data_IF_156921286195
#
_entry.id   IF_156921286195
#
_cell.length_a   1.000
_cell.length_b   1.000
_cell.length_c   1.000
_cell.angle_alpha   90.00
_cell.angle_beta   90.00
_cell.angle_gamma   90.00
#
_symmetry.space_group_name_H-M   'P 1'
#
loop_
_entity.id
_entity.type
_entity.pdbx_description
1 polymer ?
#
# COMPACT_ATOMS: atom_id res chain seq x y z
N UNK A 1 12.14 5.92 8.02
CA UNK A 1 11.32 6.25 6.84
C UNK A 1 9.90 6.68 7.18
N UNK A 2 9.43 7.77 5.97
CA UNK A 2 8.06 8.76 7.02
C UNK A 2 6.74 7.76 5.27
N UNK A 3 5.64 8.64 6.21
CA UNK A 3 4.39 8.22 5.61
C UNK A 3 4.47 8.87 3.71
N UNK A 4 5.23 9.88 3.66
CA UNK A 4 5.33 10.62 2.30
C UNK A 4 5.75 9.42 1.49
N UNK A 5 6.98 8.77 2.14
CA UNK A 5 7.69 7.66 1.22
C UNK A 5 6.82 6.79 0.57
N UNK A 6 5.95 6.44 1.86
CA UNK A 6 4.51 5.15 1.58
C UNK A 6 3.90 6.03 0.53
N UNK A 7 3.38 7.29 0.53
CA UNK A 7 2.67 7.80 -0.28
C UNK A 7 3.04 7.72 -1.99
N UNK A 8 3.90 8.13 -2.03
CA UNK A 8 4.90 8.40 -3.02
C UNK A 8 5.08 7.41 -3.80
N UNK A 9 5.50 5.94 -3.50
CA UNK A 9 5.74 4.64 -3.42
C UNK A 9 4.35 3.72 -4.21
N UNK A 10 3.16 4.30 -3.57
CA UNK A 10 1.46 4.10 -3.33
C UNK A 10 1.04 4.53 -4.54
N UNK A 11 1.83 6.26 -4.85
CA UNK A 11 0.84 6.51 -6.34
C UNK A 11 1.95 5.99 -7.52
N UNK A 12 2.81 5.45 -7.44
CA UNK A 12 3.61 5.08 -8.31
C UNK A 12 2.90 3.96 -9.11
N UNK A 13 2.05 2.97 -8.26
CA UNK A 13 1.24 2.34 -8.72
C UNK A 13 0.32 2.82 -9.08
N UNK A 14 -0.72 3.66 -9.11
CA UNK A 14 -1.88 4.28 -9.00
C UNK A 14 -1.62 4.98 -10.78
N UNK A 15 -0.55 5.40 -11.30
CA UNK A 15 0.08 5.81 -12.15
C UNK A 15 0.29 4.74 -13.40
N UNK A 16 0.54 3.42 -13.01
CA UNK A 16 0.85 2.33 -13.63
C UNK A 16 2.44 2.67 -13.85
N UNK A 17 3.09 3.16 -12.92
CA UNK A 17 4.54 3.59 -13.49
C UNK A 17 4.98 1.67 -12.62
N UNK A 18 4.61 1.35 -11.87
CA UNK A 18 5.29 0.05 -11.00
C UNK A 18 4.03 -0.54 -10.56
N UNK A 19 3.66 -1.69 -11.32
CA UNK A 19 3.04 -2.42 -10.99
C UNK A 19 3.08 -4.17 -11.00
N UNK A 20 4.60 -4.29 -9.82
CA UNK A 20 5.30 -5.78 -10.22
C UNK A 20 4.95 -6.21 -8.74
N UNK A 21 4.87 -7.91 -8.77
CA UNK A 21 4.79 -8.31 -7.36
C UNK A 21 6.12 -7.40 -6.16
N UNK A 22 7.13 -7.46 -6.77
CA UNK A 22 8.52 -6.32 -5.56
C UNK A 22 7.53 -5.09 -5.54
N UNK A 23 6.85 -4.26 -6.15
CA UNK A 23 6.56 -3.35 -6.01
C UNK A 23 5.84 -3.29 -4.75
N UNK A 24 4.77 -4.52 -4.35
CA UNK A 24 4.02 -5.14 -3.26
C UNK A 24 5.10 -5.63 -2.05
N UNK A 25 6.46 -5.85 -2.08
CA UNK A 25 7.37 -6.57 -1.21
C UNK A 25 7.62 -5.29 -0.58
N UNK A 26 8.74 -4.18 -1.87
CA UNK A 26 8.93 -2.61 -1.58
C UNK A 26 8.24 -2.19 -0.57
N UNK A 27 6.34 -1.95 -0.59
CA UNK A 27 5.57 -1.39 0.24
C UNK A 27 5.13 -1.71 1.96
N UNK A 28 5.31 -3.69 1.42
CA UNK A 28 5.57 -4.19 3.13
C UNK A 28 6.63 -3.52 3.56
N UNK A 29 7.67 -3.42 3.18
CA UNK A 29 9.31 -2.58 3.60
C UNK A 29 8.97 -1.50 4.15
N UNK A 30 7.99 -0.84 3.62
CA UNK A 30 7.82 0.41 4.42
C UNK A 30 6.72 1.07 5.19
N UNK A 31 5.82 -0.22 5.32
CA UNK A 31 4.99 -0.28 6.62
C UNK A 31 5.65 -0.91 7.53
N UNK A 32 6.43 -2.07 7.74
CA UNK A 32 7.42 -2.30 8.57
C UNK A 32 8.29 -0.88 9.23
N UNK A 33 8.88 -0.51 8.35
CA UNK A 33 9.65 0.37 8.61
C UNK A 33 9.03 1.59 9.39
N UNK A 34 7.72 1.57 9.16
CA UNK A 34 6.72 3.16 9.48
C UNK A 34 6.24 2.61 11.40
N UNK A 35 5.97 1.12 11.13
CA UNK A 35 5.83 0.30 12.19
C UNK A 35 6.79 1.22 13.25
N UNK A 36 8.08 0.64 13.18
CA UNK A 36 9.46 0.10 13.90
C UNK A 36 9.88 2.05 14.46
N UNK A 37 9.41 2.94 13.35
CA UNK A 37 10.00 4.22 13.97
C UNK A 37 9.28 4.95 14.47
N UNK A 38 7.83 5.10 13.78
CA UNK A 38 6.80 6.20 14.34
C UNK A 38 5.97 5.25 14.77
N UNK A 39 5.14 3.88 14.65
CA UNK A 39 4.14 3.33 15.25
C UNK A 39 3.06 3.58 14.42
N UNK A 40 2.19 3.05 14.00
CA UNK A 40 0.80 3.09 13.00
C UNK A 40 -0.16 4.49 13.31
N UNK A 41 -0.52 4.14 14.84
CA UNK A 41 -1.40 5.40 15.36
C UNK A 41 -2.52 5.31 15.30
N UNK A 42 -3.29 6.26 14.80
CA UNK A 42 -4.49 6.27 14.34
C UNK A 42 -4.68 5.88 13.16
N UNK A 43 -3.65 5.13 12.08
CA UNK A 43 -3.99 4.54 10.75
C UNK A 43 -3.41 2.86 10.94
N UNK A 44 -3.78 2.50 12.13
CA UNK A 44 -3.47 1.30 12.27
C UNK A 44 -4.44 0.06 11.30
N UNK A 45 -5.44 0.44 11.52
CA UNK A 45 -6.79 -0.32 11.06
C UNK A 45 -6.13 -0.09 9.25
N UNK A 46 -6.01 1.09 8.67
CA UNK A 46 -5.61 1.45 7.52
C UNK A 46 -4.49 0.77 7.15
N UNK A 47 -3.43 0.65 7.79
CA UNK A 47 -2.31 -0.26 7.63
C UNK A 47 -2.02 -1.53 7.62
N UNK A 48 -3.10 -2.30 8.30
CA UNK A 48 -3.30 -3.48 8.35
C UNK A 48 -3.88 -3.75 7.50
N UNK A 49 -4.82 -3.56 7.01
CA UNK A 49 -6.00 -3.86 5.89
C UNK A 49 -4.67 -3.66 4.58
N UNK A 50 -3.89 -2.70 4.15
CA UNK A 50 -3.06 -2.56 3.27
C UNK A 50 -1.94 -3.55 3.47
N UNK A 51 -1.53 -3.84 4.52
CA UNK A 51 -0.52 -5.36 4.27
C UNK A 51 -1.64 -6.79 4.35
N UNK A 52 -2.75 -6.62 4.12
CA UNK A 52 -3.28 -7.63 3.95
C UNK A 52 -3.45 -7.51 2.43
N UNK A 53 -3.68 -6.35 1.92
CA UNK A 53 -4.24 -6.73 0.25
C UNK A 53 -2.92 -6.84 -0.36
N UNK A 54 -1.65 -6.79 -0.05
CA UNK A 54 -0.05 -6.45 -0.57
C UNK A 54 -0.18 -7.78 -0.24
N UNK A 55 0.26 -8.37 0.10
CA UNK A 55 0.35 -9.91 0.52
C UNK A 55 -0.52 -10.97 -0.49
N UNK A 56 -1.72 -10.54 -0.97
CA UNK A 56 -2.43 -11.25 -1.57
C UNK A 56 -2.68 -10.42 -3.44
N UNK A 57 -1.66 -9.54 -3.56
CA UNK A 57 -1.53 -8.85 -5.05
C UNK A 57 -0.60 -9.84 -5.83
N UNK A 58 -1.73 -10.05 -6.72
CA UNK A 58 -0.66 -10.94 -7.75
C UNK A 58 -1.12 -10.30 -9.35
N UNK A 59 0.11 -9.88 -10.33
CA UNK A 59 -0.51 -9.07 -11.53
C UNK A 59 -0.95 -10.50 -12.32
N UNK A 60 -2.46 -9.80 -12.54
CA UNK A 60 -3.22 -10.67 -13.19
C UNK A 60 -4.46 -11.63 -12.41
N UNK A 61 -4.44 -11.67 -11.03
CA UNK A 61 -5.19 -11.74 -10.35
C UNK A 61 -5.08 -13.52 -10.33
N UNK A 62 -6.10 -14.00 -9.40
CA UNK A 62 -6.55 -15.21 -9.19
C UNK A 62 -7.14 -15.53 -8.18
N UNK A 63 -7.39 -16.81 -7.97
CA UNK A 63 -8.85 -17.73 -7.10
C UNK A 63 -8.33 -16.68 -5.59
N UNK A 64 -8.63 -16.01 -4.95
CA UNK A 64 -8.51 -15.22 -3.63
C UNK A 64 -7.46 -14.44 -3.63
N UNK A 65 -7.05 -14.04 -5.12
CA UNK A 65 -6.02 -12.77 -5.21
C UNK A 65 -6.28 -11.49 -5.58
N UNK A 66 -5.41 -10.56 -5.79
CA UNK A 66 -6.45 -9.19 -5.95
C UNK A 66 -5.35 -8.94 -7.56
N UNK A 67 -6.28 -8.29 -7.98
CA UNK A 67 -5.27 -7.67 -9.08
C UNK A 67 -4.41 -6.29 -9.11
N UNK A 68 -4.54 -5.61 -10.64
CA UNK A 68 -4.33 -4.66 -10.60
C UNK A 68 -5.37 -3.24 -10.35
N UNK A 69 -6.28 -3.66 -11.06
CA UNK A 69 -7.70 -2.94 -10.75
C UNK A 69 -8.13 -2.62 -9.58
N UNK A 70 -7.88 -3.87 -8.56
CA UNK A 70 -8.70 -3.78 -7.15
C UNK A 70 -7.68 -3.10 -6.24
N UNK A 71 -5.91 -3.50 -6.34
CA UNK A 71 -4.84 -3.17 -5.97
C UNK A 71 -5.23 -1.57 -6.27
N UNK A 72 -5.16 -0.68 -7.54
CA UNK A 72 -5.09 0.25 -8.10
C UNK A 72 -6.21 0.87 -7.37
N UNK A 73 -7.59 0.94 -6.93
CA UNK A 73 -8.80 1.12 -6.02
C UNK A 73 -8.14 1.46 -4.92
N UNK A 74 -7.33 0.35 -4.10
CA UNK A 74 -6.80 0.36 -2.79
C UNK A 74 -6.28 1.53 -2.46
N UNK A 75 -5.19 1.37 -3.39
CA UNK A 75 -4.31 2.43 -3.43
C UNK A 75 -4.55 3.76 -3.07
N UNK A 76 -5.21 4.12 -4.40
CA UNK A 76 -6.32 5.72 -4.13
C UNK A 76 -7.11 6.01 -2.91
N UNK A 77 -7.54 4.87 -2.28
CA UNK A 77 -8.28 5.07 -0.84
C UNK A 77 -7.64 5.36 -0.10
N UNK A 78 -6.47 4.56 0.25
CA UNK A 78 -4.98 4.91 0.92
C UNK A 78 -4.74 6.01 1.27
N UNK A 79 -4.03 6.30 0.02
CA UNK A 79 -3.38 7.93 -0.37
C UNK A 79 -4.23 8.77 0.07
N UNK A 80 -5.60 8.58 0.02
CA UNK A 80 -6.39 10.06 0.21
C UNK A 80 -6.77 10.18 1.63
N UNK A 81 -7.03 9.39 2.43
CA UNK A 81 -7.29 9.39 3.90
C UNK A 81 -5.98 9.57 4.91
N UNK A 82 -4.68 8.85 4.02
CA UNK A 82 -3.17 9.91 4.57
C UNK A 82 -3.06 11.58 4.53
N UNK A 83 -3.80 11.62 3.18
CA UNK A 83 -3.78 12.97 2.96
C UNK A 83 -4.73 13.72 3.87
N UNK A 84 -5.86 13.16 3.76
CA UNK A 84 -7.20 14.25 4.65
C UNK A 84 -6.52 13.86 6.37
N UNK A 85 -6.22 12.76 6.59
CA UNK A 85 -5.71 12.57 7.81
C UNK A 85 -4.94 13.33 8.36
N UNK A 86 -3.94 14.62 7.70
CA UNK A 86 -3.08 15.18 8.27
C UNK A 86 -3.59 16.61 9.17
#
# INVERSE_FOLDING_TARGET
MTINNLIEHLDRFVSGSNISVQWAKDAETLLDEIEENEGFGKFENLFDELQEKLSLYRPGGGEHLIDEFEMKLFCIRVVSALLEGR
#
